data_IF_034220998783
#
_entry.id   IF_034220998783
#
_cell.length_a   1.000
_cell.length_b   1.000
_cell.length_c   1.000
_cell.angle_alpha   90.00
_cell.angle_beta   90.00
_cell.angle_gamma   90.00
#
_symmetry.space_group_name_H-M   'P 1'
#
loop_
_entity.id
_entity.type
_entity.pdbx_description
1 polymer ?
#
# COMPACT_ATOMS: atom_id res chain seq x y z
N UNK A 1 -8.28 -12.33 8.08
CA UNK A 1 -6.67 -11.66 8.55
C UNK A 1 -6.16 -12.87 8.59
N UNK A 2 -6.38 -14.45 8.86
CA UNK A 2 -4.95 -15.33 8.39
C UNK A 2 -5.28 -15.89 7.11
N UNK A 3 -6.21 -15.43 6.25
CA UNK A 3 -7.04 -15.61 4.90
C UNK A 3 -5.55 -14.78 4.33
N UNK A 4 -5.27 -13.63 4.22
CA UNK A 4 -4.46 -12.83 3.53
C UNK A 4 -2.57 -12.97 3.90
N UNK A 5 -2.66 -13.52 5.47
CA UNK A 5 -0.99 -13.85 5.89
C UNK A 5 -0.85 -14.93 5.30
N UNK A 6 -2.19 -15.98 4.96
CA UNK A 6 -2.10 -17.44 3.80
C UNK A 6 -1.45 -17.12 2.68
N UNK A 7 -2.25 -15.83 2.19
CA UNK A 7 -2.02 -15.67 0.67
C UNK A 7 -0.37 -15.28 0.75
N UNK A 8 0.08 -14.42 1.44
CA UNK A 8 1.85 -14.13 1.16
C UNK A 8 2.68 -15.52 1.60
N UNK A 9 2.30 -15.74 2.24
CA UNK A 9 3.04 -17.46 2.72
C UNK A 9 2.45 -18.51 1.72
N UNK A 10 1.66 -18.80 1.27
CA UNK A 10 1.48 -19.37 -0.49
C UNK A 10 2.04 -18.78 -1.25
N UNK A 11 2.18 -17.65 -1.22
CA UNK A 11 3.56 -17.51 -2.17
C UNK A 11 4.73 -17.76 -2.15
N UNK A 12 5.16 -17.75 -0.94
CA UNK A 12 6.74 -17.76 -0.69
C UNK A 12 6.34 -19.70 -0.85
N UNK A 13 5.21 -20.09 -0.71
CA UNK A 13 5.58 -21.30 -0.83
C UNK A 13 5.25 -21.98 -2.16
N UNK A 14 5.25 -20.87 -3.06
CA UNK A 14 5.25 -21.30 -4.67
C UNK A 14 6.92 -21.55 -4.97
N UNK A 15 7.06 -22.42 -5.83
CA UNK A 15 8.69 -22.90 -6.19
C UNK A 15 9.18 -21.85 -7.18
N UNK A 16 10.31 -21.25 -6.67
CA UNK A 16 10.91 -20.35 -7.31
C UNK A 16 11.38 -20.54 -8.85
N UNK A 17 11.01 -19.41 -9.72
CA UNK A 17 10.82 -19.89 -11.31
C UNK A 17 13.10 -20.32 -11.11
N UNK A 18 13.15 -20.98 -12.08
CA UNK A 18 14.46 -21.01 -13.31
C UNK A 18 14.78 -19.66 -13.29
N UNK A 19 16.41 -19.79 -13.41
CA UNK A 19 17.54 -18.13 -13.32
C UNK A 19 16.49 -17.73 -14.62
N UNK A 20 16.89 -18.85 -16.20
CA UNK A 20 16.88 -18.15 -17.13
C UNK A 20 14.95 -17.15 -17.55
N UNK A 21 14.46 -18.02 -16.70
CA UNK A 21 12.95 -17.76 -16.85
C UNK A 21 13.11 -15.92 -15.68
N UNK A 22 13.43 -15.91 -14.64
CA UNK A 22 13.32 -14.98 -14.00
C UNK A 22 14.22 -13.96 -15.03
N UNK A 23 15.24 -13.99 -15.62
CA UNK A 23 16.15 -13.27 -16.58
C UNK A 23 14.86 -12.84 -17.74
N UNK A 24 14.55 -13.42 -18.03
CA UNK A 24 13.42 -12.67 -19.22
C UNK A 24 12.17 -12.05 -18.85
N UNK A 25 11.69 -12.62 -17.66
CA UNK A 25 10.42 -11.71 -16.87
C UNK A 25 11.45 -10.72 -16.58
N UNK A 26 12.54 -10.32 -16.08
CA UNK A 26 13.13 -8.83 -15.83
C UNK A 26 13.33 -7.70 -17.18
N UNK A 27 14.01 -8.66 -18.20
CA UNK A 27 14.41 -8.06 -19.23
C UNK A 27 12.86 -7.47 -20.25
N UNK A 28 11.67 -8.30 -19.87
CA UNK A 28 9.91 -7.65 -20.71
C UNK A 28 9.85 -6.54 -19.88
N UNK A 29 10.28 -6.32 -18.73
CA UNK A 29 10.28 -5.19 -18.12
C UNK A 29 10.84 -4.06 -17.70
N UNK A 30 12.01 -4.06 -19.06
CA UNK A 30 12.82 -2.94 -18.83
C UNK A 30 12.15 -2.22 -19.67
N UNK A 31 12.69 -0.74 -19.24
CA UNK A 31 12.09 0.51 -19.78
C UNK A 31 11.61 1.55 -18.22
N UNK A 32 11.06 2.70 -18.71
CA UNK A 32 10.74 3.55 -18.00
C UNK A 32 9.22 3.24 -17.17
N UNK A 33 8.91 2.85 -16.26
CA UNK A 33 8.06 2.69 -15.10
C UNK A 33 7.57 3.90 -14.35
N UNK A 34 5.52 3.68 -14.10
CA UNK A 34 5.75 4.91 -12.92
C UNK A 34 5.75 4.00 -11.58
N UNK A 35 7.05 4.66 -10.33
CA UNK A 35 7.34 3.69 -9.35
C UNK A 35 6.24 4.08 -8.37
N UNK A 36 6.11 3.14 -7.58
CA UNK A 36 5.52 3.46 -6.79
C UNK A 36 5.33 3.04 -5.02
N UNK A 37 5.83 3.60 -3.61
CA UNK A 37 5.70 2.64 -2.79
C UNK A 37 4.73 1.82 -2.47
N UNK A 38 3.52 1.53 -2.73
CA UNK A 38 2.38 0.52 -2.57
C UNK A 38 1.88 -0.12 -3.98
N UNK A 39 2.29 0.54 -5.55
CA UNK A 39 2.60 -0.31 -6.83
C UNK A 39 3.90 -0.43 -7.33
N UNK A 40 3.80 -1.54 -8.32
CA UNK A 40 4.90 -1.43 -9.05
C UNK A 40 6.84 -1.05 -8.03
N UNK A 41 6.19 -1.19 -7.14
CA UNK A 41 7.63 -1.21 -6.24
C UNK A 41 8.66 -2.29 -6.33
N UNK A 42 10.05 -2.22 -5.79
CA UNK A 42 11.02 -3.29 -6.38
C UNK A 42 10.36 -4.60 -5.40
N UNK A 43 9.65 -4.46 -4.11
CA UNK A 43 9.20 -5.91 -3.80
C UNK A 43 8.03 -6.70 -5.38
N UNK A 44 7.46 -6.13 -5.89
CA UNK A 44 6.47 -6.29 -6.82
C UNK A 44 7.19 -7.00 -7.99
N UNK A 45 8.56 -5.94 -8.26
CA UNK A 45 9.43 -6.64 -9.34
C UNK A 45 10.04 -8.24 -9.33
N UNK A 46 10.61 -7.89 -8.03
CA UNK A 46 11.47 -9.11 -7.79
C UNK A 46 10.48 -10.58 -7.32
N UNK A 47 9.31 -10.01 -7.21
CA UNK A 47 8.15 -11.10 -6.61
C UNK A 47 7.34 -11.50 -7.87
N UNK A 48 7.30 -10.52 -8.94
CA UNK A 48 7.13 -11.01 -10.40
C UNK A 48 8.00 -12.35 -11.16
N UNK A 49 9.51 -11.31 -10.96
CA UNK A 49 10.43 -12.32 -11.40
C UNK A 49 10.74 -13.64 -11.24
N UNK A 50 10.85 -13.30 -9.74
CA UNK A 50 11.42 -14.79 -8.69
C UNK A 50 9.82 -15.83 -9.03
N UNK A 51 9.02 -15.62 -8.66
CA UNK A 51 7.32 -16.37 -8.34
C UNK A 51 6.46 -15.95 -9.43
N UNK A 52 6.22 -15.25 -10.12
CA UNK A 52 5.31 -14.89 -11.19
C UNK A 52 4.04 -14.35 -10.06
N UNK A 53 4.25 -13.85 -9.11
CA UNK A 53 3.15 -12.91 -8.59
C UNK A 53 3.76 -11.45 -7.83
N UNK A 54 2.53 -10.66 -8.08
CA UNK A 54 3.04 -9.47 -7.88
C UNK A 54 2.38 -9.43 -6.44
N UNK A 55 3.25 -9.28 -5.52
CA UNK A 55 2.86 -9.11 -4.06
C UNK A 55 3.62 -8.28 -3.48
N UNK A 56 3.69 -7.27 -2.73
CA UNK A 56 4.88 -7.05 -1.61
C UNK A 56 4.17 -6.93 -0.54
N UNK A 57 5.10 -7.27 0.99
CA UNK A 57 5.38 -7.08 2.02
C UNK A 57 4.77 -6.17 2.44
N UNK A 58 5.58 -5.26 2.64
CA UNK A 58 5.61 -3.39 2.52
C UNK A 58 3.98 -3.15 1.74
N UNK A 59 3.37 -3.73 1.49
CA UNK A 59 2.13 -3.22 1.12
C UNK A 59 1.28 -4.11 1.81
N UNK A 60 1.74 -5.25 2.00
CA UNK A 60 0.72 -5.74 3.19
C UNK A 60 0.14 -5.13 4.84
N UNK A 61 1.44 -4.74 4.75
CA UNK A 61 2.01 -3.75 6.41
C UNK A 61 1.52 -2.71 6.48
N UNK A 62 1.49 -1.90 5.22
CA UNK A 62 0.03 -0.55 5.16
C UNK A 62 -0.86 -1.01 5.18
N UNK A 63 -1.76 -2.30 4.38
CA UNK A 63 -2.93 -2.34 4.42
C UNK A 63 -3.34 -2.88 5.90
N UNK A 64 -2.87 -3.55 6.59
CA UNK A 64 -2.74 -3.61 8.48
C UNK A 64 -3.00 -2.82 9.02
N UNK A 65 -1.65 -1.95 8.98
CA UNK A 65 -1.90 -0.56 9.47
C UNK A 65 -2.97 0.36 9.35
N UNK A 66 -3.17 0.75 8.10
CA UNK A 66 -4.43 1.35 8.05
C UNK A 66 -6.08 0.49 8.44
N UNK A 67 -6.16 -0.34 8.02
CA UNK A 67 -7.20 -1.60 8.91
C UNK A 67 -6.95 -1.05 10.23
N UNK A 68 -6.24 -1.18 11.15
CA UNK A 68 -6.18 -1.28 12.54
C UNK A 68 -5.85 -0.05 12.99
N UNK A 69 -5.66 0.79 12.28
CA UNK A 69 -6.12 2.22 12.40
C UNK A 69 -7.42 3.16 12.41
N UNK A 70 -7.72 2.53 11.34
CA UNK A 70 -9.83 3.03 10.85
C UNK A 70 -10.48 1.77 11.93
N UNK A 71 -10.35 0.76 12.58
CA UNK A 71 -10.76 0.25 13.27
C UNK A 71 -10.58 0.60 14.82
N UNK A 72 -9.69 1.20 15.05
CA UNK A 72 -9.10 1.81 16.56
C UNK A 72 -9.96 2.69 16.91
N UNK A 73 -10.87 2.26 17.98
CA UNK A 73 -12.16 2.78 18.68
C UNK A 73 -11.27 3.71 19.26
N UNK A 74 -9.93 4.20 19.62
CA UNK A 74 -9.25 5.85 20.10
C UNK A 74 -9.43 6.64 19.18
N UNK A 75 -8.20 6.21 18.10
CA UNK A 75 -8.63 6.99 16.65
C UNK A 75 -9.70 7.24 16.05
N UNK A 76 -11.16 6.59 16.26
CA UNK A 76 -12.25 7.01 15.72
C UNK A 76 -12.75 8.24 16.43
N UNK A 77 -12.35 8.02 17.75
CA UNK A 77 -12.89 8.81 18.74
C UNK A 77 -12.04 10.27 18.69
N UNK A 78 -10.99 10.24 18.30
CA UNK A 78 -10.09 11.14 18.69
C UNK A 78 -10.16 12.08 17.40
N UNK A 79 -10.10 11.69 16.35
CA UNK A 79 -10.77 12.58 15.04
C UNK A 79 -11.77 12.73 14.71
N UNK A 80 -13.20 12.02 15.56
CA UNK A 80 -14.21 12.38 15.51
C UNK A 80 -13.94 13.90 16.54
N UNK A 81 -13.60 14.04 17.34
CA UNK A 81 -13.62 15.15 18.58
C UNK A 81 -12.67 16.37 17.84
N UNK A 82 -11.87 15.96 17.58
CA UNK A 82 -10.88 17.40 16.56
C UNK A 82 -11.63 17.40 15.73
N UNK A 83 -12.43 17.13 14.45
CA UNK A 83 -13.12 17.40 13.48
C UNK A 83 -14.35 18.22 14.16
N UNK A 84 -14.51 17.76 15.25
CA UNK A 84 -15.88 18.92 15.56
C UNK A 84 -15.49 20.12 15.99
N UNK A 85 -14.10 19.94 16.72
CA UNK A 85 -13.65 21.42 17.33
C UNK A 85 -13.32 22.19 16.07
N UNK A 86 -12.73 21.58 15.00
CA UNK A 86 -12.51 22.12 14.28
C UNK A 86 -13.54 23.04 12.56
N UNK A 87 -14.99 22.24 13.16
CA UNK A 87 -15.99 22.60 12.66
C UNK A 87 -16.68 23.72 13.20
N UNK A 88 -16.44 23.70 14.63
CA UNK A 88 -17.49 24.72 15.25
C UNK A 88 -15.94 26.02 15.36
N UNK A 89 -14.13 25.80 15.01
CA UNK A 89 -14.12 26.51 14.98
C UNK A 89 -14.22 27.88 13.32
N UNK A 90 -14.72 27.14 12.35
CA UNK A 90 -15.03 27.69 11.11
C UNK A 90 -13.84 27.73 10.11
N UNK A 91 -12.60 26.78 11.04
CA UNK A 91 -11.95 26.25 10.14
C UNK A 91 -11.70 25.55 9.54
N UNK A 92 -12.57 23.91 9.17
CA UNK A 92 -12.73 23.33 8.39
C UNK A 92 -14.33 23.18 7.28
N UNK A 93 -13.94 23.21 6.46
CA UNK A 93 -15.18 23.20 5.20
C UNK A 93 -14.89 21.12 4.64
N UNK A 94 -16.25 20.86 5.06
CA UNK A 94 -15.95 19.21 4.71
C UNK A 94 -15.57 19.15 2.87
N UNK A 95 -15.59 20.14 2.09
CA UNK A 95 -15.15 20.06 0.90
C UNK A 95 -13.71 20.46 0.78
N UNK A 96 -12.78 21.09 1.93
CA UNK A 96 -11.53 21.29 1.63
C UNK A 96 -10.53 20.11 2.44
N UNK A 97 -11.38 19.23 3.36
CA UNK A 97 -10.15 18.14 4.52
C UNK A 97 -10.48 16.76 3.35
N UNK A 98 -11.02 16.41 2.28
CA UNK A 98 -11.01 15.26 1.14
C UNK A 98 -9.56 16.04 0.66
N UNK A 99 -10.05 16.68 -0.06
CA UNK A 99 -8.37 17.14 -0.69
C UNK A 99 -7.09 16.76 -0.42
N UNK A 100 -7.17 17.53 0.87
CA UNK A 100 -6.15 17.61 1.49
C UNK A 100 -5.04 16.09 1.99
N UNK A 101 -6.35 15.52 2.38
CA UNK A 101 -5.86 14.30 2.48
C UNK A 101 -5.49 13.53 1.84
N UNK A 102 -6.04 12.74 0.72
CA UNK A 102 -5.34 12.73 -0.90
C UNK A 102 -4.32 13.28 -1.43
N UNK A 103 -4.22 14.78 -1.07
CA UNK A 103 -3.16 15.17 -2.30
C UNK A 103 -1.44 14.50 -1.35
N UNK A 104 -1.40 14.54 0.11
CA UNK A 104 -0.92 14.30 1.50
C UNK A 104 -0.71 12.81 0.69
N UNK A 105 -1.43 11.96 0.52
CA UNK A 105 -1.40 10.77 0.54
C UNK A 105 -0.55 10.21 -1.07
N UNK A 106 -0.99 10.72 -1.75
CA UNK A 106 -0.54 10.53 -3.04
C UNK A 106 1.01 11.41 -3.51
N UNK A 107 1.30 12.16 -2.76
CA UNK A 107 2.87 12.57 -2.64
C UNK A 107 3.52 11.85 -1.91
N UNK A 108 2.97 11.62 -0.85
CA UNK A 108 4.21 10.42 -0.21
C UNK A 108 3.74 8.76 -0.87
N UNK A 109 3.19 8.67 -2.08
CA UNK A 109 3.14 7.15 -2.93
C UNK A 109 4.20 7.73 -3.77
N UNK A 110 4.55 9.16 -4.20
CA UNK A 110 5.22 9.34 -5.15
C UNK A 110 6.78 9.58 -4.91
N UNK A 111 6.50 9.62 -3.32
CA UNK A 111 8.28 9.78 -3.05
C UNK A 111 9.16 8.49 -2.73
#
# INVERSE_FOLDING_TARGET
>A
MEEHILSVVQVCSQVALHGEEVARRAEKLQGHISYSLLWYNCEHFVMYCRYGTVVSFQTFQFCKTVRKLLLSRCVAKTTATLAACLFYAGALTLSSAGPLVLLSFLIWMSS
#
